data_IF_811069631264
#
_entry.id   IF_811069631264
#
_cell.length_a   1.000
_cell.length_b   1.000
_cell.length_c   1.000
_cell.angle_alpha   90.00
_cell.angle_beta   90.00
_cell.angle_gamma   90.00
#
_symmetry.space_group_name_H-M   'P 1'
#
loop_
_entity.id
_entity.type
_entity.pdbx_description
1 polymer ?
#
# COMPACT_ATOMS: atom_id res chain seq x y z
N UNK A 1 -8.18 1.56 -22.63
CA UNK A 1 -9.54 1.16 -21.56
C UNK A 1 -8.43 1.01 -20.41
N UNK A 2 -8.96 1.27 -19.08
CA UNK A 2 -8.29 1.37 -18.23
C UNK A 2 -8.72 -0.17 -17.74
N UNK A 3 -7.89 -0.91 -17.40
CA UNK A 3 -8.48 -2.06 -16.51
C UNK A 3 -9.07 -2.06 -15.57
N UNK A 4 -10.53 -2.81 -15.69
CA UNK A 4 -11.02 -2.71 -14.26
C UNK A 4 -10.52 -2.83 -12.91
N UNK A 5 -9.58 -3.71 -12.78
CA UNK A 5 -8.61 -4.21 -11.40
C UNK A 5 -7.90 -3.00 -11.29
N UNK A 6 -7.48 -1.92 -12.10
CA UNK A 6 -6.61 -0.51 -11.99
C UNK A 6 -7.20 -0.02 -11.15
N UNK A 7 -8.84 0.40 -11.93
CA UNK A 7 -10.28 1.73 -11.74
C UNK A 7 -10.55 1.10 -10.57
N UNK A 8 -10.41 -0.49 -9.94
CA UNK A 8 -11.27 -0.58 -8.22
C UNK A 8 -9.70 -0.11 -7.33
N UNK A 9 -8.45 -0.12 -7.94
CA UNK A 9 -7.61 0.09 -6.94
C UNK A 9 -7.28 1.64 -6.79
N UNK A 10 -8.01 2.47 -7.91
CA UNK A 10 -7.26 4.02 -7.82
C UNK A 10 -8.45 4.12 -6.71
N UNK A 11 -9.73 3.50 -7.22
CA UNK A 11 -10.88 3.95 -6.53
C UNK A 11 -10.74 3.91 -4.71
N UNK A 12 -10.13 3.08 -4.54
CA UNK A 12 -9.66 2.59 -3.01
C UNK A 12 -8.56 3.40 -2.48
N UNK A 13 -7.77 3.89 -3.57
CA UNK A 13 -6.90 4.82 -3.03
C UNK A 13 -7.29 6.38 -2.53
N UNK A 14 -8.91 6.86 -3.11
CA UNK A 14 -9.21 7.82 -2.71
C UNK A 14 -9.88 7.69 -1.93
N UNK A 15 -10.97 6.65 -1.52
CA UNK A 15 -11.01 6.87 -0.40
C UNK A 15 -10.38 7.53 0.96
N UNK A 16 -9.08 6.92 1.16
CA UNK A 16 -8.21 7.40 2.10
C UNK A 16 -8.18 7.24 3.61
N UNK A 17 -9.85 7.32 3.70
CA UNK A 17 -9.76 6.98 5.10
C UNK A 17 -11.09 6.00 4.96
N UNK A 18 -11.17 4.94 6.03
CA UNK A 18 -12.25 3.94 6.22
C UNK A 18 -12.58 4.05 7.81
N UNK A 19 -13.52 4.76 8.00
CA UNK A 19 -14.09 4.60 9.63
C UNK A 19 -13.92 3.30 10.46
N UNK A 20 -14.60 2.33 9.34
CA UNK A 20 -15.21 0.96 9.96
C UNK A 20 -13.50 0.10 10.36
N UNK A 21 -12.40 0.81 9.82
CA UNK A 21 -11.06 0.04 10.00
C UNK A 21 -10.32 0.98 10.89
N UNK A 22 -10.60 2.28 11.51
CA UNK A 22 -10.15 3.31 12.23
C UNK A 22 -9.17 2.04 13.10
N UNK A 23 -9.77 1.05 13.97
CA UNK A 23 -8.70 0.58 14.88
C UNK A 23 -7.49 -0.35 13.95
N UNK A 24 -7.70 -0.88 12.81
CA UNK A 24 -6.75 -1.68 11.78
C UNK A 24 -5.76 -1.10 11.38
N UNK A 25 -4.80 -1.97 11.57
CA UNK A 25 -3.56 -1.59 10.66
C UNK A 25 -3.06 -3.05 10.18
N UNK A 26 -2.38 -3.03 9.08
CA UNK A 26 -2.02 -4.26 8.45
C UNK A 26 -1.46 -3.94 6.89
N UNK A 27 -0.86 -4.46 6.11
CA UNK A 27 -0.74 -4.73 4.88
C UNK A 27 -0.98 -5.98 4.11
N UNK A 28 -1.56 -5.83 3.13
CA UNK A 28 -2.27 -6.90 2.16
C UNK A 28 -1.83 -6.73 0.68
N UNK A 29 -0.93 -8.26 -0.01
CA UNK A 29 -0.85 -7.70 -1.09
C UNK A 29 -1.35 -8.85 -1.52
N UNK A 30 -2.35 -8.28 -3.27
CA UNK A 30 -2.84 -9.00 -3.93
C UNK A 30 -1.82 -8.99 -4.80
N UNK A 31 -1.88 -10.62 -5.60
CA UNK A 31 -0.94 -10.77 -6.74
C UNK A 31 -1.98 -11.21 -7.77
N UNK A 32 -2.36 -10.53 -8.77
CA UNK A 32 -3.37 -10.75 -10.05
C UNK A 32 -2.76 -11.24 -11.27
N UNK A 33 -2.84 -12.36 -11.79
CA UNK A 33 -2.62 -12.96 -12.93
C UNK A 33 -2.68 -12.16 -14.34
N UNK A 34 -1.79 -11.95 -14.91
CA UNK A 34 -2.37 -10.67 -15.81
C UNK A 34 -2.74 -9.18 -15.70
N UNK A 35 -2.47 -9.53 -14.47
CA UNK A 35 -2.89 -7.47 -14.16
C UNK A 35 -1.59 -6.95 -13.24
N UNK A 36 -0.78 -7.53 -12.48
CA UNK A 36 0.27 -7.38 -11.44
C UNK A 36 -0.01 -7.41 -10.01
N UNK A 37 0.98 -6.41 -8.97
CA UNK A 37 0.92 -7.02 -7.58
C UNK A 37 0.24 -5.66 -7.10
N UNK A 38 -0.77 -5.32 -5.99
CA UNK A 38 -1.30 -4.53 -5.29
C UNK A 38 -0.61 -4.57 -4.15
N UNK A 39 -0.57 -3.58 -3.31
CA UNK A 39 0.05 -3.17 -1.86
C UNK A 39 -1.05 -2.60 -1.50
N UNK A 40 -1.98 -2.84 -0.48
CA UNK A 40 -2.84 -2.00 0.42
C UNK A 40 -2.66 -2.01 1.62
N UNK A 41 -2.19 -1.02 1.96
CA UNK A 41 -1.62 -0.33 3.60
C UNK A 41 -3.28 0.30 4.61
N UNK A 42 -3.32 -0.90 5.27
CA UNK A 42 -4.38 0.22 6.67
C UNK A 42 -3.79 0.77 7.50
N UNK A 43 -3.68 1.87 7.73
CA UNK A 43 -3.21 2.26 8.71
C UNK A 43 -4.06 3.28 10.00
N UNK A 44 -4.37 2.46 10.84
CA UNK A 44 -5.54 2.98 11.84
C UNK A 44 -6.53 3.85 10.94
N UNK A 45 -7.11 3.09 10.21
CA UNK A 45 -8.35 3.53 9.09
C UNK A 45 -8.00 4.45 7.84
N UNK A 46 -6.64 4.72 7.68
CA UNK A 46 -6.08 5.21 6.54
C UNK A 46 -5.92 4.28 5.58
N UNK A 47 -6.36 4.38 4.08
CA UNK A 47 -6.07 3.84 3.35
C UNK A 47 -4.63 4.20 2.62
N UNK A 48 -4.12 3.50 2.04
CA UNK A 48 -2.96 3.62 1.10
C UNK A 48 -2.63 2.71 0.32
N UNK A 49 -2.61 2.52 -1.02
CA UNK A 49 -2.87 1.26 -2.22
C UNK A 49 -1.22 1.76 -2.68
N UNK A 50 -0.43 0.80 -3.41
CA UNK A 50 0.44 0.76 -4.06
C UNK A 50 0.46 -0.45 -5.30
N UNK A 51 0.81 -0.32 -6.45
CA UNK A 51 1.35 -1.27 -7.09
C UNK A 51 2.49 -1.42 -7.49
N UNK A 52 2.66 -2.77 -8.02
CA UNK A 52 3.81 -3.00 -8.53
C UNK A 52 3.74 -3.67 -9.73
N UNK A 53 3.36 -2.81 -10.61
CA UNK A 53 3.45 -3.45 -12.34
C UNK A 53 3.98 -3.00 -12.95
N UNK A 54 5.01 -3.93 -13.89
CA UNK A 54 5.76 -3.61 -15.02
C UNK A 54 5.43 -1.90 -16.20
N UNK A 55 4.77 -0.90 -15.31
CA UNK A 55 4.37 0.30 -16.70
C UNK A 55 4.70 1.58 -14.99
N UNK A 56 6.12 1.62 -15.29
CA UNK A 56 7.23 2.90 -15.38
C UNK A 56 6.29 3.75 -14.49
N UNK A 57 6.12 4.01 -13.40
CA UNK A 57 5.33 4.99 -12.49
C UNK A 57 5.71 4.50 -10.90
N UNK A 58 5.97 3.19 -10.78
CA UNK A 58 6.79 2.56 -9.59
C UNK A 58 7.70 3.28 -8.39
N UNK A 59 8.00 4.68 -8.94
CA UNK A 59 9.52 5.46 -8.84
C UNK A 59 8.65 6.15 -7.08
N UNK A 60 7.36 5.97 -6.45
CA UNK A 60 7.13 6.70 -5.06
C UNK A 60 7.35 6.20 -3.64
N UNK A 61 7.94 4.59 -3.95
CA UNK A 61 8.24 3.44 -2.79
C UNK A 61 9.32 3.92 -2.19
N UNK A 62 10.66 4.45 -2.50
CA UNK A 62 11.86 4.41 -2.10
C UNK A 62 12.05 5.48 -0.96
N UNK A 63 11.24 6.37 -0.98
CA UNK A 63 11.78 7.69 0.14
C UNK A 63 10.48 8.00 1.15
N UNK A 64 9.40 7.32 1.49
CA UNK A 64 8.52 7.35 2.46
C UNK A 64 8.75 6.10 3.69
N UNK A 65 9.63 5.05 3.46
CA UNK A 65 9.80 4.66 4.51
C UNK A 65 10.94 3.91 4.99
N UNK A 66 11.78 4.61 5.62
CA UNK A 66 13.00 4.62 6.35
C UNK A 66 12.67 3.04 6.88
N UNK A 67 13.08 2.02 7.30
CA UNK A 67 13.00 1.50 8.76
C UNK A 67 13.41 1.63 9.36
N UNK A 68 12.52 2.55 10.01
CA UNK A 68 12.56 2.39 12.26
C UNK A 68 12.26 1.55 12.35
N UNK A 69 12.87 0.31 12.41
CA UNK A 69 12.84 -0.78 12.91
C UNK A 69 14.23 -1.72 12.98
N UNK A 70 15.43 -0.98 13.86
CA UNK A 70 16.18 -1.99 14.61
C UNK A 70 17.27 -1.16 15.09
N UNK A 71 16.93 0.15 16.60
CA UNK A 71 18.41 0.87 16.84
C UNK A 71 17.35 0.65 18.18
N UNK A 72 16.52 -0.16 19.10
CA UNK A 72 15.70 -0.44 20.76
C UNK A 72 17.19 -1.00 21.27
N UNK A 73 18.60 -0.50 21.99
CA UNK A 73 19.37 -1.17 22.55
C UNK A 73 19.88 -1.93 22.85
N UNK A 74 20.93 -2.16 23.28
CA UNK A 74 21.94 -3.06 24.27
C UNK A 74 22.64 -2.62 24.79
N UNK A 75 23.48 -2.31 25.63
CA UNK A 75 24.41 -1.33 26.53
C UNK A 75 25.52 -2.10 26.56
N UNK A 76 26.67 -1.38 26.56
CA UNK A 76 28.12 -2.49 27.26
C UNK A 76 28.78 -1.86 26.59
#
# INVERSE_FOLDING_TARGET
MIDTTEAFFARLAQRGYEPLLHNVSGTIRWDIGDAGSWFVTVKNGSLTVKITGNLGLAQICQRLFPDESLASGEQG
#
